data_IF_492730511157
#
_entry.id   IF_492730511157
#
_cell.length_a   1.000
_cell.length_b   1.000
_cell.length_c   1.000
_cell.angle_alpha   90.00
_cell.angle_beta   90.00
_cell.angle_gamma   90.00
#
_symmetry.space_group_name_H-M   'P 1'
#
loop_
_entity.id
_entity.type
_entity.pdbx_description
1 polymer ?
#
# COMPACT_ATOMS: atom_id res chain seq x y z
N UNK A 1 21.95 16.09 43.90
CA UNK A 1 21.78 15.63 42.54
C UNK A 1 22.47 14.33 42.30
N UNK A 2 21.78 13.05 42.52
CA UNK A 2 22.77 11.94 41.91
C UNK A 2 20.71 10.62 42.03
N UNK A 3 20.19 11.14 40.74
CA UNK A 3 18.84 10.13 40.90
C UNK A 3 18.45 9.72 39.51
N UNK A 4 19.28 9.99 38.38
CA UNK A 4 18.56 10.30 37.01
C UNK A 4 18.96 8.58 36.26
N UNK A 5 20.49 8.34 37.08
CA UNK A 5 20.92 6.14 36.20
C UNK A 5 20.22 5.44 36.91
N UNK A 6 19.47 5.59 37.84
CA UNK A 6 19.00 3.90 37.78
C UNK A 6 17.01 4.03 37.77
N UNK A 7 16.51 5.03 37.44
CA UNK A 7 15.17 5.11 36.83
C UNK A 7 15.34 4.71 35.18
N UNK A 8 16.61 5.35 34.14
CA UNK A 8 17.24 4.90 33.01
C UNK A 8 17.20 3.56 33.13
N UNK A 9 17.82 2.61 34.12
CA UNK A 9 17.84 1.29 34.34
C UNK A 9 16.65 0.51 34.70
N UNK A 10 15.82 0.86 35.45
CA UNK A 10 14.29 0.39 35.47
C UNK A 10 13.70 0.34 34.38
N UNK A 11 13.71 1.38 33.58
CA UNK A 11 12.71 1.77 32.65
C UNK A 11 13.06 0.51 31.11
N UNK A 12 14.29 0.53 31.23
CA UNK A 12 15.13 -0.21 30.19
C UNK A 12 14.86 -1.76 30.79
N UNK A 13 14.59 -2.37 31.79
CA UNK A 13 14.39 -3.56 32.54
C UNK A 13 12.84 -3.65 32.28
N UNK A 14 11.48 -2.87 32.48
CA UNK A 14 10.49 -3.21 32.34
C UNK A 14 10.17 -3.38 30.98
N UNK A 15 10.58 -2.43 29.96
CA UNK A 15 10.82 -2.64 28.28
C UNK A 15 10.81 -3.90 27.69
N UNK A 16 11.90 -4.40 28.77
CA UNK A 16 12.34 -5.61 28.10
C UNK A 16 11.81 -7.16 28.51
N UNK A 17 10.40 -6.76 29.98
CA UNK A 17 9.63 -7.45 30.75
C UNK A 17 8.92 -7.93 29.86
N UNK A 18 8.35 -6.60 29.23
CA UNK A 18 7.08 -6.45 28.36
C UNK A 18 7.44 -6.99 26.84
N UNK A 19 8.81 -6.74 26.42
CA UNK A 19 8.80 -7.78 25.06
C UNK A 19 8.59 -9.02 24.93
N UNK A 20 7.94 -10.12 24.26
CA UNK A 20 7.79 -11.47 24.32
C UNK A 20 8.73 -11.99 24.01
N UNK A 21 9.56 -11.08 22.95
CA UNK A 21 11.05 -11.64 22.70
C UNK A 21 12.01 -12.02 23.67
N UNK A 22 12.12 -11.24 24.64
CA UNK A 22 13.13 -11.34 25.73
C UNK A 22 12.81 -12.54 26.91
N UNK A 23 11.78 -13.37 26.85
CA UNK A 23 10.88 -14.40 27.41
C UNK A 23 11.73 -15.79 26.66
N UNK A 24 11.58 -15.59 25.65
CA UNK A 24 12.25 -16.58 24.85
C UNK A 24 14.21 -16.97 25.19
N UNK A 25 15.03 -15.58 25.13
CA UNK A 25 16.46 -15.77 25.85
C UNK A 25 16.18 -16.16 27.26
N UNK A 26 15.36 -15.74 28.08
CA UNK A 26 16.04 -16.20 29.11
C UNK A 26 16.05 -17.78 30.10
N UNK A 27 15.06 -18.16 28.84
CA UNK A 27 14.91 -19.68 28.65
C UNK A 27 15.60 -20.55 28.17
N UNK A 28 16.99 -20.45 28.12
CA UNK A 28 17.87 -20.94 27.32
C UNK A 28 17.74 -22.57 27.65
N UNK A 29 17.20 -23.23 28.77
CA UNK A 29 16.83 -24.68 28.84
C UNK A 29 16.36 -25.01 28.09
N UNK A 30 15.77 -26.08 27.14
CA UNK A 30 14.70 -26.44 26.55
C UNK A 30 13.99 -27.53 27.82
N UNK A 31 13.24 -26.96 28.46
CA UNK A 31 11.95 -27.47 29.05
C UNK A 31 10.58 -27.01 27.74
N UNK A 32 10.23 -28.04 27.16
CA UNK A 32 9.05 -27.52 26.61
C UNK A 32 7.70 -26.50 27.47
N UNK A 33 8.31 -25.15 26.85
CA UNK A 33 7.19 -24.09 27.58
C UNK A 33 5.60 -24.81 27.44
N UNK A 34 4.34 -25.03 28.35
CA UNK A 34 3.76 -24.79 28.60
C UNK A 34 2.94 -24.55 27.55
N UNK A 35 1.57 -25.82 27.29
CA UNK A 35 0.74 -25.59 26.21
C UNK A 35 -0.09 -23.99 26.45
N UNK A 36 -0.30 -23.45 27.55
CA UNK A 36 -1.13 -22.41 27.63
C UNK A 36 -0.25 -21.33 27.84
N UNK A 37 1.44 -21.38 28.19
CA UNK A 37 2.30 -19.88 28.04
C UNK A 37 2.54 -19.84 26.64
N UNK A 38 2.62 -21.07 25.25
CA UNK A 38 2.69 -20.69 24.19
C UNK A 38 1.27 -19.94 23.85
N UNK A 39 0.39 -20.44 24.14
CA UNK A 39 -0.84 -19.92 23.73
C UNK A 39 -1.53 -18.34 24.27
N UNK A 40 -0.52 -17.82 24.76
CA UNK A 40 -0.55 -16.59 25.73
C UNK A 40 0.21 -16.09 24.98
N UNK A 41 1.48 -16.57 24.50
CA UNK A 41 2.41 -15.75 23.33
C UNK A 41 2.07 -15.51 22.01
N UNK A 42 1.58 -16.52 21.92
CA UNK A 42 1.17 -16.66 20.48
C UNK A 42 -0.47 -15.36 20.37
N UNK A 43 -1.15 -15.50 21.01
CA UNK A 43 -2.03 -14.20 21.36
C UNK A 43 -1.55 -12.85 21.90
N UNK A 44 -0.61 -12.62 22.41
CA UNK A 44 -0.18 -11.63 22.52
C UNK A 44 0.71 -10.83 21.43
N UNK A 45 1.37 -11.78 20.62
CA UNK A 45 1.75 -11.85 19.29
C UNK A 45 1.20 -11.09 18.17
N UNK A 46 -0.02 -11.71 18.11
CA UNK A 46 -1.11 -11.48 17.54
C UNK A 46 -1.88 -10.03 17.70
N UNK A 47 -2.20 -10.08 18.68
CA UNK A 47 -2.59 -8.45 19.12
C UNK A 47 -1.76 -7.49 18.75
N UNK A 48 -0.24 -7.55 19.39
CA UNK A 48 1.07 -6.33 19.04
C UNK A 48 0.83 -6.09 17.13
N UNK A 49 0.76 -7.28 16.30
CA UNK A 49 0.69 -7.04 14.73
C UNK A 49 -0.73 -6.36 14.97
N UNK A 50 -1.71 -6.95 15.14
CA UNK A 50 -3.04 -6.34 14.77
C UNK A 50 -2.45 -4.57 15.24
N UNK A 51 -2.50 -4.47 16.09
CA UNK A 51 -2.20 -3.43 16.51
C UNK A 51 -1.45 -2.36 15.82
N UNK A 52 -0.16 -2.97 15.38
CA UNK A 52 0.81 -2.32 14.45
C UNK A 52 0.49 -2.54 12.84
N UNK A 53 -0.21 -3.44 12.28
CA UNK A 53 -1.05 -3.01 10.83
C UNK A 53 -1.71 -2.10 10.88
N UNK A 54 -2.43 -1.32 12.13
CA UNK A 54 -3.52 -0.77 12.29
C UNK A 54 -3.22 0.49 12.26
N UNK A 55 -1.71 0.52 12.99
CA UNK A 55 -0.86 1.90 12.69
C UNK A 55 -0.43 2.15 11.45
N UNK A 56 0.11 1.15 10.93
CA UNK A 56 0.77 1.41 9.60
C UNK A 56 -0.55 1.73 9.02
N UNK A 57 -1.15 1.35 8.39
CA UNK A 57 -2.50 1.18 7.61
C UNK A 57 -2.91 3.01 7.73
N UNK A 58 -2.97 3.07 8.89
CA UNK A 58 -3.14 4.53 9.66
C UNK A 58 -2.11 5.52 8.87
N UNK A 59 -1.23 5.45 9.22
CA UNK A 59 0.10 6.18 8.73
C UNK A 59 -0.18 6.14 7.31
N UNK A 60 -0.36 5.18 6.49
CA UNK A 60 -0.90 5.53 5.07
C UNK A 60 -1.92 6.04 4.33
N UNK A 61 -3.01 6.12 5.36
CA UNK A 61 -3.88 6.77 4.74
C UNK A 61 -3.33 8.49 4.89
N UNK A 62 -2.75 8.84 5.98
CA UNK A 62 -2.66 10.44 6.22
C UNK A 62 -1.42 10.92 5.21
N UNK A 63 -0.64 9.76 4.83
CA UNK A 63 0.52 9.93 3.57
C UNK A 63 -0.65 9.90 2.36
N UNK A 64 -1.38 9.52 2.23
CA UNK A 64 -2.60 9.42 0.70
C UNK A 64 -3.28 10.43 0.69
N UNK A 65 -3.86 10.54 1.95
CA UNK A 65 -4.38 12.32 1.87
C UNK A 65 -3.75 13.42 1.87
N UNK A 66 -2.63 13.43 2.40
CA UNK A 66 -1.37 14.41 2.39
C UNK A 66 -1.17 14.36 0.89
N UNK A 67 -1.28 13.51 -0.07
CA UNK A 67 -0.91 13.44 -1.24
C UNK A 67 -2.20 14.21 -2.00
N UNK A 68 -3.67 13.92 -1.65
CA UNK A 68 -4.38 14.42 -2.41
C UNK A 68 -4.75 15.83 -1.83
N UNK A 69 -4.41 16.59 -0.85
CA UNK A 69 -4.02 18.14 -0.69
C UNK A 69 -3.18 18.23 -1.59
N UNK A 70 -2.12 17.82 -1.56
CA UNK A 70 -0.94 18.23 -2.30
C UNK A 70 -1.53 18.55 -3.78
N UNK A 71 -2.03 18.24 -4.88
CA UNK A 71 -2.64 17.88 -5.23
C UNK A 71 -4.21 19.15 -5.81
N UNK A 72 -4.73 19.64 -4.96
CA UNK A 72 -5.78 20.15 -4.61
C UNK A 72 -4.79 22.06 -4.87
N UNK A 73 -3.50 22.42 -4.27
CA UNK A 73 -2.75 23.57 -3.92
C UNK A 73 -2.88 24.31 -5.07
N UNK A 74 -2.45 23.72 -6.35
CA UNK A 74 -2.56 24.96 -7.34
C UNK A 74 -3.45 24.99 -8.29
N UNK A 75 -4.72 24.39 -7.49
CA UNK A 75 -6.45 25.01 -8.14
C UNK A 75 -6.41 26.16 -8.15
N UNK A 76 -6.53 26.98 -7.04
CA UNK A 76 -6.34 28.57 -6.33
C UNK A 76 -5.86 29.29 -7.28
N UNK A 77 -4.16 28.81 -8.29
CA UNK A 77 -3.43 29.85 -8.67
C UNK A 77 -3.95 29.36 -10.21
N UNK A 78 -3.92 28.65 -10.61
CA UNK A 78 -5.18 28.28 -12.28
C UNK A 78 -6.60 29.01 -11.84
N UNK A 79 -7.01 28.65 -11.10
CA UNK A 79 -8.33 30.02 -11.11
C UNK A 79 -8.17 31.38 -11.28
N UNK A 80 -6.82 32.10 -10.44
CA UNK A 80 -6.55 33.54 -10.81
C UNK A 80 -5.95 33.66 -11.42
N UNK A 81 -5.57 32.53 -12.29
CA UNK A 81 -4.55 32.77 -13.77
C UNK A 81 -2.83 32.89 -13.39
N UNK A 82 -2.72 32.86 -11.80
CA UNK A 82 -1.22 33.20 -11.63
C UNK A 82 -0.37 31.98 -11.79
N UNK A 83 -0.62 30.87 -12.41
CA UNK A 83 -0.06 29.45 -12.20
C UNK A 83 1.16 30.15 -13.43
N UNK A 84 2.07 29.60 -13.27
CA UNK A 84 3.15 30.10 -14.46
C UNK A 84 3.19 29.08 -15.62
N UNK A 85 2.42 28.02 -15.46
CA UNK A 85 1.86 26.63 -16.85
C UNK A 85 0.49 27.52 -16.91
N UNK A 86 -0.09 28.87 -16.70
CA UNK A 86 -1.43 28.77 -16.75
C UNK A 86 -1.94 28.34 -18.48
N UNK A 87 -1.09 28.23 -19.23
CA UNK A 87 -0.94 28.06 -20.97
C UNK A 87 -0.55 27.19 -21.34
N UNK A 88 -1.05 26.03 -22.34
CA UNK A 88 -0.27 25.20 -22.72
C UNK A 88 0.40 25.52 -23.81
N UNK A 89 1.93 25.55 -23.73
CA UNK A 89 2.44 25.23 -25.11
C UNK A 89 2.28 24.09 -25.81
N UNK A 90 2.02 23.76 -27.07
CA UNK A 90 1.72 22.59 -27.14
C UNK A 90 3.20 22.05 -27.63
N UNK A 91 2.68 20.57 -26.96
CA UNK A 91 3.87 19.68 -26.71
C UNK A 91 4.85 19.33 -27.64
N UNK A 92 5.67 20.37 -28.64
CA UNK A 92 6.97 20.41 -29.34
C UNK A 92 7.21 22.35 -29.24
N UNK A 93 7.38 23.09 -28.37
CA UNK A 93 7.88 24.18 -28.39
C UNK A 93 8.45 24.48 -27.68
N UNK A 94 9.72 24.39 -27.66
CA UNK A 94 10.68 24.80 -26.75
C UNK A 94 10.57 25.96 -25.66
N UNK A 95 11.05 25.83 -24.37
CA UNK A 95 10.65 26.65 -23.87
C UNK A 95 11.81 28.07 -23.40
N UNK A 96 11.97 28.83 -24.59
CA UNK A 96 12.77 29.40 -24.79
C UNK A 96 12.12 30.62 -25.29
N UNK A 97 10.75 31.41 -25.23
CA UNK A 97 10.55 32.94 -25.77
C UNK A 97 10.08 33.11 -24.61
N UNK A 98 10.63 34.51 -24.14
CA UNK A 98 9.94 35.20 -23.32
C UNK A 98 9.23 36.63 -23.85
N UNK A 99 8.80 36.60 -24.78
CA UNK A 99 7.91 37.66 -25.65
C UNK A 99 6.95 37.26 -25.65
N UNK A 100 5.68 37.51 -25.09
CA UNK A 100 4.39 38.07 -25.62
C UNK A 100 4.26 38.71 -26.93
N UNK A 101 4.46 38.38 -28.11
CA UNK A 101 3.67 38.57 -29.33
C UNK A 101 2.53 37.47 -29.86
N UNK A 102 1.79 37.97 -30.73
CA UNK A 102 0.74 38.37 -31.40
C UNK A 102 0.18 36.41 -31.98
N UNK A 103 1.45 35.43 -31.62
CA UNK A 103 1.07 34.38 -31.78
C UNK A 103 0.37 33.35 -30.77
N UNK A 104 0.05 34.50 -29.45
CA UNK A 104 -0.64 33.74 -28.37
C UNK A 104 -2.06 33.14 -28.17
N UNK A 105 -2.76 33.00 -29.62
CA UNK A 105 -4.04 32.37 -30.17
C UNK A 105 -4.19 31.24 -30.49
N UNK A 106 -3.17 30.72 -29.87
CA UNK A 106 -3.31 28.94 -29.72
C UNK A 106 -2.43 28.56 -28.54
N UNK A 107 -2.77 28.85 -27.45
CA UNK A 107 -2.57 28.73 -25.75
C UNK A 107 -4.12 27.96 -26.14
N UNK A 108 -3.57 26.66 -25.29
CA UNK A 108 -5.01 25.72 -24.86
C UNK A 108 -5.19 26.59 -23.15
N UNK A 109 -5.90 26.56 -22.35
CA UNK A 109 -6.12 26.56 -21.25
C UNK A 109 -5.57 25.66 -20.51
N UNK A 110 -4.60 25.12 -19.74
CA UNK A 110 -4.32 24.78 -19.26
C UNK A 110 -5.44 23.74 -17.98
N UNK A 111 -5.83 24.66 -17.30
CA UNK A 111 -6.63 24.35 -16.21
C UNK A 111 -7.82 22.80 -16.62
N UNK A 112 -8.18 22.97 -17.45
CA UNK A 112 -9.27 21.93 -17.96
C UNK A 112 -8.20 20.64 -18.12
N UNK A 113 -7.20 20.43 -18.90
CA UNK A 113 -5.98 19.67 -19.02
C UNK A 113 -6.10 19.02 -17.34
N UNK A 114 -5.38 19.88 -16.42
CA UNK A 114 -4.89 19.46 -15.28
C UNK A 114 -6.00 19.11 -14.52
N UNK A 115 -7.54 19.17 -14.47
CA UNK A 115 -8.32 18.88 -14.13
C UNK A 115 -8.83 17.23 -14.46
N UNK A 116 -8.72 16.98 -15.53
CA UNK A 116 -8.71 15.67 -16.31
C UNK A 116 -7.54 14.61 -15.68
N UNK A 117 -6.52 15.49 -15.80
CA UNK A 117 -5.23 14.71 -15.05
C UNK A 117 -5.30 14.12 -13.68
N UNK A 118 -5.75 15.13 -12.75
CA UNK A 118 -6.02 15.21 -11.65
C UNK A 118 -7.33 13.97 -11.55
N UNK A 119 -8.25 14.31 -12.43
CA UNK A 119 -9.11 13.27 -11.87
C UNK A 119 -8.83 11.83 -12.01
N UNK A 120 -8.31 11.37 -13.08
CA UNK A 120 -7.29 10.50 -13.24
C UNK A 120 -6.86 9.32 -12.21
N UNK A 121 -5.41 10.92 -11.81
CA UNK A 121 -4.45 10.21 -10.91
C UNK A 121 -5.28 10.17 -9.31
N UNK A 122 -6.13 11.24 -9.66
CA UNK A 122 -7.26 11.49 -8.07
C UNK A 122 -7.64 10.07 -7.98
N UNK A 123 -8.48 9.55 -8.89
CA UNK A 123 -9.02 8.29 -8.82
C UNK A 123 -8.56 7.18 -8.62
N UNK A 124 -7.23 7.33 -9.01
CA UNK A 124 -6.39 5.88 -8.55
C UNK A 124 -5.94 6.13 -7.11
N UNK A 125 -5.32 7.28 -6.61
CA UNK A 125 -5.40 7.70 -5.18
C UNK A 125 -6.39 7.60 -4.59
N UNK A 126 -7.59 7.71 -4.80
CA UNK A 126 -9.20 7.26 -4.07
C UNK A 126 -8.68 5.56 -3.93
N UNK A 127 -8.86 5.32 -4.91
CA UNK A 127 -8.99 3.52 -5.32
C UNK A 127 -7.83 2.77 -3.85
N UNK A 128 -6.83 3.66 -4.01
CA UNK A 128 -5.98 3.03 -2.74
C UNK A 128 -6.35 3.44 -1.58
N UNK A 129 -6.95 4.85 -1.38
CA UNK A 129 -7.66 5.21 0.02
C UNK A 129 -8.78 4.45 0.30
N UNK A 130 -9.32 3.87 -0.87
CA UNK A 130 -11.26 3.46 -0.11
C UNK A 130 -10.82 1.81 -0.21
N UNK A 131 -9.78 1.56 -0.53
CA UNK A 131 -8.95 -0.17 -0.53
C UNK A 131 -8.39 -0.31 1.10
N UNK A 132 -7.30 1.32 1.36
CA UNK A 132 -6.89 0.87 2.87
C UNK A 132 -7.95 1.20 3.90
N UNK A 133 -8.82 1.85 3.83
CA UNK A 133 -10.04 2.20 4.70
C UNK A 133 -11.14 0.72 5.16
N UNK A 134 -11.69 -0.10 4.26
CA UNK A 134 -11.80 -1.40 4.00
C UNK A 134 -10.89 -2.30 4.89
N UNK A 135 -9.71 -2.52 4.45
CA UNK A 135 -8.77 -3.34 4.91
C UNK A 135 -8.66 -2.73 6.22
N UNK A 136 -8.71 -1.75 6.99
CA UNK A 136 -9.12 -0.95 8.14
C UNK A 136 -10.73 -1.67 8.97
N UNK A 137 -11.11 -2.01 8.10
CA UNK A 137 -12.76 -2.38 8.63
C UNK A 137 -13.76 -0.74 9.10
N UNK A 138 -12.96 0.17 8.43
CA UNK A 138 -13.89 1.47 8.76
C UNK A 138 -14.98 1.62 7.35
N UNK A 139 -14.60 1.06 6.62
CA UNK A 139 -15.79 0.69 5.67
C UNK A 139 -16.53 -0.43 5.61
N UNK A 140 -17.13 -0.94 6.22
CA UNK A 140 -18.05 -1.64 6.35
C UNK A 140 -18.84 -2.51 4.50
N UNK A 141 -18.00 -3.10 3.68
CA UNK A 141 -18.61 -3.19 2.13
C UNK A 141 -20.23 -4.45 2.65
N UNK A 142 -21.46 -4.05 2.29
CA UNK A 142 -22.76 -4.83 2.23
C UNK A 142 -22.36 -6.05 1.58
N UNK A 143 -22.79 -7.48 2.60
CA UNK A 143 -21.99 -8.28 1.52
C UNK A 143 -23.63 -8.75 1.20
N UNK A 144 -23.66 -8.82 -0.18
CA UNK A 144 -24.29 -8.93 -0.81
C UNK A 144 -25.04 -10.62 -0.98
N UNK A 145 -26.47 -11.01 -1.60
CA UNK A 145 -26.91 -12.52 -1.54
C UNK A 145 -25.97 -13.17 -3.05
N UNK A 146 -26.12 -14.29 -2.88
CA UNK A 146 -25.45 -15.06 -4.26
C UNK A 146 -26.74 -14.73 -5.20
N UNK A 147 -26.13 -14.87 -6.52
CA UNK A 147 -24.80 -14.65 -6.55
C UNK A 147 -24.13 -13.70 -6.91
N UNK A 148 -24.38 -12.68 -6.27
CA UNK A 148 -23.83 -11.07 -6.65
C UNK A 148 -22.73 -10.85 -5.06
N UNK A 149 -21.76 -12.29 -4.59
CA UNK A 149 -21.29 -12.32 -3.52
C UNK A 149 -19.39 -11.56 -4.11
N UNK A 150 -19.53 -10.62 -2.92
CA UNK A 150 -18.26 -9.58 -3.25
C UNK A 150 -17.07 -10.51 -3.50
N UNK A 151 -16.28 -9.99 -5.04
CA UNK A 151 -15.26 -11.36 -5.45
C UNK A 151 -14.25 -10.91 -4.10
N UNK A 152 -12.91 -11.62 -4.34
CA UNK A 152 -12.01 -11.29 -3.33
C UNK A 152 -10.84 -10.62 -3.83
N UNK A 153 -10.99 -9.55 -4.47
CA UNK A 153 -10.15 -8.35 -5.08
C UNK A 153 -10.76 -7.38 -4.12
N UNK A 154 -10.99 -7.32 -2.73
CA UNK A 154 -11.56 -6.28 -2.22
C UNK A 154 -12.11 -5.14 -2.99
N UNK A 155 -12.18 -3.92 -3.32
CA UNK A 155 -12.58 -3.01 -3.44
C UNK A 155 -12.58 -2.32 -4.85
N UNK A 156 -11.90 -3.75 -5.56
CA UNK A 156 -11.94 -3.41 -7.09
C UNK A 156 -13.54 -2.91 -7.82
N UNK A 157 -13.09 -2.58 -9.13
CA UNK A 157 -14.64 -2.38 -9.80
C UNK A 157 -15.10 -3.65 -10.06
N UNK A 158 -15.86 -4.27 -10.48
CA UNK A 158 -16.08 -5.69 -10.96
C UNK A 158 -16.26 -5.93 -12.18
N UNK A 159 -16.01 -4.78 -12.72
CA UNK A 159 -15.49 -5.04 -14.23
C UNK A 159 -13.72 -5.56 -14.48
N UNK A 160 -12.85 -5.22 -13.53
CA UNK A 160 -11.49 -5.25 -13.48
C UNK A 160 -11.57 -6.70 -12.77
N UNK A 161 -12.29 -7.25 -12.03
CA UNK A 161 -12.23 -8.82 -11.27
C UNK A 161 -11.82 -9.66 -12.34
N UNK A 162 -12.89 -9.87 -13.17
CA UNK A 162 -12.41 -10.96 -14.03
C UNK A 162 -10.72 -10.97 -14.46
N UNK A 163 -10.57 -9.88 -15.33
CA UNK A 163 -9.29 -9.52 -15.52
C UNK A 163 -8.14 -9.59 -14.07
N UNK A 164 -8.04 -9.28 -13.43
CA UNK A 164 -7.31 -9.41 -11.99
C UNK A 164 -7.05 -11.08 -11.44
N UNK A 165 -8.36 -11.92 -12.23
CA UNK A 165 -8.70 -13.52 -11.71
C UNK A 165 -8.12 -14.22 -12.77
N UNK A 166 -7.76 -13.29 -14.25
CA UNK A 166 -6.84 -14.33 -15.17
C UNK A 166 -5.58 -13.94 -14.75
N UNK A 167 -5.11 -12.81 -14.41
CA UNK A 167 -3.37 -12.66 -13.75
C UNK A 167 -3.16 -13.60 -12.84
N UNK A 168 -4.38 -13.69 -12.30
CA UNK A 168 -3.73 -15.12 -10.75
C UNK A 168 -3.76 -16.49 -10.99
N UNK A 169 -3.79 -16.52 -12.52
CA UNK A 169 -4.58 -18.20 -12.61
C UNK A 169 -3.88 -19.00 -11.62
N UNK A 170 -4.40 -19.66 -10.64
CA UNK A 170 -4.42 -20.67 -10.24
C UNK A 170 -4.48 -21.80 -11.12
N UNK A 171 -2.99 -22.43 -10.84
CA UNK A 171 -3.42 -24.01 -10.60
C UNK A 171 -3.99 -24.40 -9.36
N UNK A 172 -5.03 -24.44 -9.03
CA UNK A 172 -5.59 -24.80 -7.99
C UNK A 172 -4.41 -25.58 -6.92
N UNK A 173 -4.61 -25.52 -5.84
CA UNK A 173 -3.85 -26.45 -4.40
C UNK A 173 -4.89 -27.76 -4.46
N UNK A 174 -5.52 -28.29 -6.04
CA UNK A 174 -6.04 -29.23 -5.67
C UNK A 174 -4.37 -30.20 -6.40
N UNK A 175 -3.73 -30.69 -5.18
CA UNK A 175 -2.72 -31.94 -5.45
C UNK A 175 -1.86 -31.80 -5.66
N UNK A 176 -0.99 -30.35 -5.07
CA UNK A 176 0.84 -29.97 -4.75
C UNK A 176 0.65 -30.91 -3.32
N UNK A 177 1.02 -31.96 -3.09
CA UNK A 177 1.50 -32.77 -1.69
C UNK A 177 3.09 -32.05 -1.56
N UNK A 178 3.88 -31.67 -0.69
CA UNK A 178 4.82 -31.06 -0.09
C UNK A 178 5.97 -31.65 -1.09
N UNK A 179 6.10 -32.51 -1.96
CA UNK A 179 7.14 -33.32 -2.20
C UNK A 179 7.38 -33.37 -3.86
N UNK A 180 6.51 -32.47 -5.04
CA UNK A 180 6.65 -32.61 -5.89
C UNK A 180 7.16 -31.67 -7.26
N UNK A 181 7.54 -30.29 -6.48
CA UNK A 181 8.44 -29.25 -7.72
C UNK A 181 9.21 -28.52 -6.96
N UNK A 182 10.07 -28.98 -7.05
CA UNK A 182 11.38 -28.09 -7.05
C UNK A 182 11.88 -26.33 -7.95
N UNK A 183 10.81 -26.18 -8.14
CA UNK A 183 10.34 -24.57 -8.96
C UNK A 183 9.49 -23.80 -7.93
N UNK A 184 10.16 -22.45 -7.36
CA UNK A 184 9.28 -21.82 -6.46
C UNK A 184 7.98 -21.09 -7.34
N UNK A 185 7.33 -21.23 -6.89
CA UNK A 185 6.09 -20.57 -7.90
C UNK A 185 6.13 -19.17 -7.99
N UNK A 186 5.47 -18.99 -9.23
CA UNK A 186 5.41 -17.86 -9.54
C UNK A 186 5.24 -16.06 -8.51
N UNK A 187 5.79 -15.23 -8.71
CA UNK A 187 5.48 -14.14 -7.24
C UNK A 187 4.05 -13.65 -7.08
N UNK A 188 2.75 -13.51 -8.40
CA UNK A 188 2.30 -13.71 -8.67
C UNK A 188 1.06 -14.02 -8.33
N UNK A 189 1.34 -15.23 -8.13
CA UNK A 189 0.37 -17.04 -7.83
C UNK A 189 0.06 -16.63 -6.02
N UNK A 190 0.72 -16.36 -5.38
CA UNK A 190 1.63 -15.89 -4.05
C UNK A 190 0.98 -14.72 -3.47
N UNK A 191 0.94 -13.66 -4.42
CA UNK A 191 0.40 -12.49 -3.80
C UNK A 191 -1.37 -12.42 -3.41
N UNK A 192 -1.91 -11.86 -2.60
CA UNK A 192 -2.93 -12.12 -1.93
C UNK A 192 -3.75 -10.85 -2.69
N UNK A 193 -4.88 -11.40 -3.30
CA UNK A 193 -5.70 -10.95 -4.43
C UNK A 193 -5.88 -9.23 -4.15
N UNK A 194 -6.24 -8.78 -2.97
CA UNK A 194 -6.33 -7.48 -2.64
C UNK A 194 -4.88 -7.03 -2.55
N UNK A 195 -3.62 -7.68 -2.89
CA UNK A 195 -2.63 -7.09 -2.52
C UNK A 195 -2.11 -6.87 -4.18
N UNK A 196 -2.77 -7.49 -5.27
CA UNK A 196 -2.99 -7.43 -6.21
C UNK A 196 -3.72 -6.45 -7.08
N UNK A 197 -4.48 -5.73 -6.42
CA UNK A 197 -5.61 -5.12 -6.94
C UNK A 197 -4.50 -3.49 -6.94
N UNK A 198 -4.03 -3.58 -5.56
CA UNK A 198 -3.03 -2.18 -5.47
C UNK A 198 -1.71 -1.95 -6.19
N UNK A 199 -1.13 -3.47 -6.52
CA UNK A 199 -0.38 -3.13 -7.63
C UNK A 199 -0.75 -2.78 -9.40
N UNK A 200 -1.92 -3.03 -9.56
CA UNK A 200 -2.68 -2.66 -10.87
C UNK A 200 -2.56 -1.22 -10.92
N UNK A 201 -3.50 -0.84 -9.45
CA UNK A 201 -3.59 0.48 -9.60
C UNK A 201 -2.35 1.53 -9.49
N UNK A 202 -0.92 0.67 -8.83
CA UNK A 202 0.25 1.37 -9.00
C UNK A 202 0.65 1.37 -10.63
N UNK A 203 0.51 0.12 -11.39
CA UNK A 203 0.89 0.20 -12.42
C UNK A 203 0.25 0.97 -13.53
N UNK A 204 -1.24 1.37 -12.92
CA UNK A 204 -1.96 1.93 -13.86
C UNK A 204 -1.63 3.91 -13.52
N UNK A 205 -0.86 3.97 -12.94
CA UNK A 205 -0.34 5.73 -11.99
C UNK A 205 1.19 5.87 -12.72
N UNK A 206 1.59 4.68 -13.09
CA UNK A 206 2.48 4.83 -14.12
C UNK A 206 2.95 5.24 -15.61
N UNK A 207 1.58 5.16 -16.51
CA UNK A 207 2.12 6.40 -17.83
C UNK A 207 1.76 7.44 -17.82
N UNK A 208 1.34 8.14 -17.24
CA UNK A 208 1.39 9.88 -17.28
C UNK A 208 2.46 10.60 -16.59
N UNK A 209 3.50 9.93 -15.51
CA UNK A 209 4.46 10.61 -15.64
C UNK A 209 5.83 10.00 -16.58
N UNK A 210 5.53 8.83 -16.65
CA UNK A 210 6.90 8.28 -17.78
C UNK A 210 6.59 9.08 -19.52
N UNK A 211 5.17 9.46 -19.51
CA UNK A 211 5.09 10.29 -20.75
C UNK A 211 5.13 11.69 -20.30
N UNK A 212 5.19 12.62 -19.61
CA UNK A 212 5.71 13.37 -19.17
C UNK A 212 6.90 13.74 -19.24
N UNK A 213 7.86 12.86 -18.52
CA UNK A 213 9.45 12.69 -18.37
C UNK A 213 9.57 12.31 -20.00
N UNK A 214 8.96 11.54 -20.83
CA UNK A 214 9.55 11.17 -22.51
C UNK A 214 9.31 12.05 -23.36
N UNK A 215 8.40 13.95 -22.95
CA UNK A 215 8.47 14.71 -23.55
C UNK A 215 9.42 15.88 -22.76
N UNK A 216 10.15 15.50 -22.21
CA UNK A 216 11.34 16.53 -21.63
C UNK A 216 10.56 17.44 -20.36
N UNK A 217 9.50 16.93 -19.74
CA UNK A 217 9.13 17.82 -19.17
C UNK A 217 9.27 17.49 -17.37
N UNK A 218 10.75 17.54 -16.84
CA UNK A 218 11.07 16.50 -15.42
C UNK A 218 10.52 17.13 -14.13
N UNK A 219 9.39 18.75 -14.43
CA UNK A 219 9.56 18.73 -13.12
C UNK A 219 8.15 18.29 -13.19
N UNK A 220 7.06 18.41 -14.02
CA UNK A 220 5.86 18.03 -14.28
C UNK A 220 5.62 16.57 -14.25
N UNK A 221 6.51 16.03 -14.05
CA UNK A 221 6.77 14.15 -14.78
C UNK A 221 7.40 14.08 -12.83
N UNK A 222 8.34 14.93 -12.57
CA UNK A 222 8.11 14.59 -11.01
C UNK A 222 6.68 14.84 -9.76
N UNK A 223 6.13 15.92 -10.56
CA UNK A 223 4.73 16.13 -9.76
C UNK A 223 3.79 14.65 -9.91
N UNK A 224 3.67 14.68 -11.06
CA UNK A 224 2.62 13.46 -11.40
C UNK A 224 3.24 11.97 -11.06
N UNK A 225 4.60 11.76 -10.26
CA UNK A 225 4.93 10.84 -10.11
C UNK A 225 4.89 10.39 -8.49
N UNK A 226 4.43 11.70 -8.00
CA UNK A 226 4.02 11.89 -6.79
C UNK A 226 3.15 10.59 -6.24
N UNK A 227 1.94 10.35 -6.94
CA UNK A 227 0.63 9.33 -6.98
C UNK A 227 1.62 8.27 -6.75
N UNK A 228 2.57 7.84 -7.61
CA UNK A 228 2.86 6.27 -8.43
C UNK A 228 4.05 6.10 -7.26
N UNK A 229 4.63 6.76 -6.53
CA UNK A 229 5.54 6.66 -5.16
C UNK A 229 4.62 6.38 -4.56
N UNK A 230 3.78 7.40 -3.88
CA UNK A 230 2.90 7.04 -2.80
C UNK A 230 1.96 5.37 -2.82
N UNK A 231 1.49 5.08 -3.89
CA UNK A 231 0.88 3.68 -3.93
C UNK A 231 2.17 2.80 -4.38
N UNK A 232 3.39 2.92 -4.43
CA UNK A 232 4.58 2.26 -4.57
C UNK A 232 4.51 1.84 -3.13
N UNK A 233 4.62 2.78 -2.20
CA UNK A 233 5.08 2.70 -0.84
C UNK A 233 3.91 1.70 -0.37
N UNK A 234 2.63 2.23 -0.53
CA UNK A 234 1.52 1.47 -0.27
C UNK A 234 1.71 -0.08 -0.30
N UNK A 235 2.21 -0.72 -1.47
CA UNK A 235 1.90 -2.01 -2.15
C UNK A 235 3.26 -2.53 -1.17
N UNK A 236 4.53 -1.97 -1.20
CA UNK A 236 5.53 -2.40 -0.30
C UNK A 236 4.89 -2.32 0.97
N UNK A 237 4.06 -1.64 1.58
CA UNK A 237 3.20 -1.84 3.11
C UNK A 237 2.89 -2.99 3.51
N UNK A 238 2.33 -2.79 2.44
CA UNK A 238 1.07 -3.62 2.48
C UNK A 238 1.38 -5.53 2.15
N UNK A 239 2.45 -5.78 1.20
CA UNK A 239 3.29 -6.90 1.37
C UNK A 239 3.73 -7.40 1.90
N UNK A 240 4.74 -6.05 2.90
CA UNK A 240 5.01 -6.72 4.17
C UNK A 240 4.23 -7.13 5.37
N UNK A 241 3.25 -6.70 5.46
CA UNK A 241 1.85 -6.81 6.46
C UNK A 241 1.17 -8.03 5.63
N UNK A 242 1.47 -8.17 4.87
CA UNK A 242 1.00 -9.52 3.92
C UNK A 242 1.67 -10.99 4.13
N UNK A 243 2.92 -10.65 4.28
CA UNK A 243 4.01 -11.61 4.58
C UNK A 243 4.52 -12.04 6.26
N UNK A 244 4.25 -11.21 7.08
CA UNK A 244 4.10 -11.57 8.44
C UNK A 244 2.85 -11.73 9.05
N UNK A 245 1.73 -12.04 8.58
CA UNK A 245 0.50 -12.75 8.55
C UNK A 245 0.59 -14.15 7.89
N UNK A 246 0.64 -14.07 7.27
CA UNK A 246 1.81 -16.11 6.39
C UNK A 246 2.21 -16.51 7.14
N UNK A 247 3.26 -15.49 7.91
CA UNK A 247 4.19 -16.29 8.90
C UNK A 247 4.01 -16.88 10.25
N UNK A 248 3.14 -15.67 10.78
CA UNK A 248 2.47 -15.68 12.07
C UNK A 248 0.96 -16.80 11.43
N UNK A 249 0.54 -16.88 10.59
CA UNK A 249 -0.84 -18.44 10.32
C UNK A 249 0.33 -19.73 10.27
N UNK A 250 1.73 -19.40 9.71
CA UNK A 250 2.19 -20.92 9.75
C UNK A 250 2.87 -21.63 10.70
N UNK A 251 3.41 -20.21 11.67
CA UNK A 251 4.01 -20.64 13.00
C UNK A 251 2.63 -21.24 13.87
N UNK A 252 1.09 -20.98 13.48
CA UNK A 252 0.29 -21.73 14.56
C UNK A 252 0.34 -22.97 13.80
N UNK A 253 0.49 -23.55 12.48
CA UNK A 253 0.54 -24.41 11.97
C UNK A 253 1.18 -25.81 12.39
N UNK A 254 2.53 -25.42 12.60
CA UNK A 254 3.57 -25.73 13.02
C UNK A 254 3.13 -26.46 14.48
N UNK A 255 2.47 -25.97 15.57
CA UNK A 255 1.77 -26.31 16.45
C UNK A 255 0.80 -27.64 16.41
N UNK A 256 0.59 -27.68 15.27
CA UNK A 256 -0.85 -28.77 15.06
C UNK A 256 0.63 -30.25 14.70
N UNK A 257 1.29 -29.86 13.87
CA UNK A 257 2.49 -30.64 13.22
C UNK A 257 3.12 -31.44 14.13
N UNK A 258 3.79 -31.04 15.31
CA UNK A 258 4.23 -31.65 16.55
C UNK A 258 3.54 -32.38 17.42
N UNK A 259 2.00 -32.33 17.15
CA UNK A 259 1.11 -33.58 17.75
C UNK A 259 1.13 -34.85 16.77
N UNK A 260 1.39 -34.46 15.99
CA UNK A 260 1.25 -35.97 14.83
C UNK A 260 2.77 -36.80 14.85
N UNK A 261 3.99 -36.26 15.33
CA UNK A 261 5.08 -37.06 15.37
C UNK A 261 5.18 -38.01 16.49
#
# INVERSE_FOLDING_TARGET
MSSSTLQQRSQGKQKAEDDPLAKLDEDGSAEPLDEQEQEQIIQSLREANEKSNYIFRALMLVMLGLVGVLYLTPIPDYITGDHPESHLTMLFHTSHIHEASHDDLIRLPAFPIYLVLLFLQGGLLFGGIYETMDRMGMIRSKGLAFPQQPHQFGTAPAILAPVLADIRWHPTHSGIRADKDDRPPPVWTTISPRLLYLCLLTLASTPLPLMTFGAGNFINAGWWAITTVALTVLCICEGLIDKFEMEAVGLNGMKYAYKGA
#
